data_IF_915776619157
#
_entry.id   IF_915776619157
#
_cell.length_a   1.000
_cell.length_b   1.000
_cell.length_c   1.000
_cell.angle_alpha   90.00
_cell.angle_beta   90.00
_cell.angle_gamma   90.00
#
_symmetry.space_group_name_H-M   'P 1'
#
loop_
_entity.id
_entity.type
_entity.pdbx_description
1 polymer ?
#
# COMPACT_ATOMS: atom_id res chain seq x y z
N UNK A 1 -4.87 7.67 -15.12
CA UNK A 1 -4.27 7.32 -14.23
C UNK A 1 -3.21 8.16 -13.33
N UNK A 2 -4.15 8.56 -12.64
CA UNK A 2 -3.28 9.40 -11.28
C UNK A 2 -2.38 8.71 -10.55
N UNK A 3 -1.02 9.60 -10.77
CA UNK A 3 0.39 8.71 -10.65
C UNK A 3 0.54 8.96 -9.35
N UNK A 4 0.84 7.46 -8.38
CA UNK A 4 0.48 7.30 -6.89
C UNK A 4 1.46 8.31 -6.13
N UNK A 5 2.75 8.40 -6.95
CA UNK A 5 3.35 9.43 -6.49
C UNK A 5 3.21 10.73 -5.70
N UNK A 6 2.46 11.19 -6.96
CA UNK A 6 1.15 12.50 -7.13
C UNK A 6 0.31 12.90 -5.44
N UNK A 7 -0.08 11.34 -5.31
CA UNK A 7 -0.94 11.23 -4.40
C UNK A 7 -0.46 11.48 -3.11
N UNK A 8 0.86 10.72 -3.02
CA UNK A 8 1.42 11.05 -1.81
C UNK A 8 2.33 12.27 -1.21
N UNK A 9 2.81 12.60 -2.09
CA UNK A 9 3.10 14.22 -2.14
C UNK A 9 2.35 15.14 -1.60
N UNK A 10 0.91 15.13 -2.40
CA UNK A 10 -0.24 15.83 -1.68
C UNK A 10 -0.73 15.66 -0.22
N UNK A 11 -0.39 14.20 -0.16
CA UNK A 11 -0.40 14.09 1.47
C UNK A 11 0.41 14.22 2.81
N UNK A 12 1.74 14.19 1.55
CA UNK A 12 2.76 14.46 2.92
C UNK A 12 2.89 16.45 2.88
N UNK A 13 2.53 17.37 2.01
CA UNK A 13 2.29 18.39 2.41
C UNK A 13 1.20 18.50 3.08
N UNK A 14 -0.37 18.15 3.14
CA UNK A 14 -1.56 18.27 3.72
C UNK A 14 -1.37 18.05 5.01
N UNK A 15 -0.21 16.74 6.09
CA UNK A 15 0.21 16.25 6.82
C UNK A 15 0.58 17.74 7.83
N UNK A 16 2.11 17.86 6.62
CA UNK A 16 3.13 18.78 7.68
C UNK A 16 2.70 20.10 7.33
N UNK A 17 1.05 20.48 6.80
CA UNK A 17 1.20 22.06 6.73
C UNK A 17 0.07 22.11 8.10
N UNK A 18 0.23 21.23 8.97
CA UNK A 18 -0.78 21.23 10.97
C UNK A 18 0.40 21.82 11.65
N UNK A 19 1.82 21.34 11.57
CA UNK A 19 3.07 21.61 12.08
C UNK A 19 3.64 22.75 11.86
N UNK A 20 3.61 23.85 11.36
CA UNK A 20 3.56 25.28 10.19
C UNK A 20 5.26 25.21 10.77
N UNK A 21 6.06 25.33 11.87
CA UNK A 21 7.26 24.70 11.62
C UNK A 21 8.23 23.68 12.77
N UNK A 22 8.81 23.11 12.34
CA UNK A 22 9.35 22.05 13.01
C UNK A 22 9.89 22.32 14.14
N UNK A 23 10.74 22.12 15.19
CA UNK A 23 11.62 22.44 16.83
C UNK A 23 12.96 21.48 15.66
N UNK A 24 13.22 20.91 15.19
CA UNK A 24 14.30 20.22 14.33
C UNK A 24 14.23 19.48 13.62
N UNK A 25 15.19 19.32 12.69
CA UNK A 25 15.18 18.12 11.51
C UNK A 25 15.01 17.02 11.69
N UNK A 26 15.23 16.07 12.78
CA UNK A 26 14.57 14.86 13.54
C UNK A 26 13.13 15.22 13.42
N UNK A 27 12.45 16.16 14.00
CA UNK A 27 11.08 16.01 14.02
C UNK A 27 10.01 15.76 12.73
N UNK A 28 10.78 16.97 11.99
CA UNK A 28 10.25 16.40 10.69
C UNK A 28 10.31 15.12 10.43
N UNK A 29 11.84 14.62 10.00
CA UNK A 29 11.72 13.10 9.51
C UNK A 29 11.61 12.20 10.34
N UNK A 30 10.56 12.23 11.59
CA UNK A 30 9.90 11.38 12.36
C UNK A 30 8.22 11.27 11.82
N UNK A 31 7.82 12.47 11.67
CA UNK A 31 6.40 12.79 11.20
C UNK A 31 6.49 12.05 9.73
N UNK A 32 7.37 12.51 8.78
CA UNK A 32 7.14 12.14 7.23
C UNK A 32 7.70 10.24 7.47
N UNK A 33 8.31 9.55 8.01
CA UNK A 33 8.09 8.48 8.33
C UNK A 33 6.75 8.17 8.83
N UNK A 34 6.71 8.49 9.74
CA UNK A 34 5.66 7.91 10.35
C UNK A 34 4.41 7.30 8.96
N UNK A 35 3.95 8.96 8.26
CA UNK A 35 3.13 8.82 7.03
C UNK A 35 3.52 8.09 5.93
N UNK A 36 4.58 7.53 5.86
CA UNK A 36 5.04 6.77 4.92
C UNK A 36 4.90 5.00 5.50
N UNK A 37 5.15 4.96 6.77
CA UNK A 37 4.81 3.70 7.37
C UNK A 37 2.86 3.38 6.79
N UNK A 38 2.20 4.31 7.71
CA UNK A 38 0.63 4.13 7.28
C UNK A 38 0.59 4.19 6.15
N UNK A 39 0.74 4.29 4.80
CA UNK A 39 0.49 4.93 3.49
C UNK A 39 0.96 3.40 3.09
N UNK A 40 2.39 2.82 3.69
CA UNK A 40 3.11 1.51 3.11
C UNK A 40 2.16 0.42 3.61
N UNK A 41 1.34 0.04 4.70
CA UNK A 41 0.29 -0.70 4.86
C UNK A 41 -0.71 -0.11 4.49
N UNK A 42 -1.50 0.36 3.48
CA UNK A 42 -2.45 0.73 3.07
C UNK A 42 -2.20 -0.02 1.84
N UNK A 43 -1.03 0.36 1.18
CA UNK A 43 -0.71 -0.63 -0.08
C UNK A 43 -0.58 -2.34 -0.13
N UNK A 44 0.03 -2.86 1.00
CA UNK A 44 0.15 -3.74 1.57
C UNK A 44 -1.19 -4.27 1.39
N UNK A 45 -2.28 -3.54 2.58
CA UNK A 45 -3.20 -4.59 2.47
C UNK A 45 -4.62 -3.87 1.60
N UNK A 46 -3.98 -3.06 0.55
CA UNK A 46 -4.46 -2.62 -0.49
C UNK A 46 -5.03 -3.67 -1.91
N UNK A 47 -5.73 -3.73 -2.34
CA UNK A 47 -6.46 -4.29 -3.65
C UNK A 47 -5.37 -5.97 -3.62
N UNK A 48 -5.98 -7.08 -3.11
CA UNK A 48 -5.66 -7.91 -3.41
C UNK A 48 -6.69 -8.29 -4.59
N UNK A 49 -5.73 -8.49 -5.56
CA UNK A 49 -6.91 -9.12 -6.69
C UNK A 49 -6.67 -10.26 -7.18
N UNK A 50 -6.13 -10.99 -6.04
CA UNK A 50 -6.91 -12.76 -5.97
C UNK A 50 -8.21 -11.99 -4.94
N UNK A 51 -9.29 -12.09 -5.76
CA UNK A 51 -10.34 -13.04 -5.76
C UNK A 51 -10.44 -14.43 -5.72
N UNK A 52 -9.65 -15.02 -4.59
CA UNK A 52 -10.25 -16.29 -4.60
C UNK A 52 -11.52 -16.47 -4.41
N UNK A 53 -12.58 -16.06 -5.44
CA UNK A 53 -13.86 -17.27 -5.62
C UNK A 53 -13.02 -18.61 -5.34
N UNK A 54 -13.21 -18.88 -4.05
CA UNK A 54 -12.72 -20.26 -3.48
C UNK A 54 -14.28 -21.02 -3.82
N UNK A 55 -14.50 -21.33 -4.88
CA UNK A 55 -15.18 -22.60 -5.04
C UNK A 55 -14.63 -23.21 -3.89
N UNK A 56 -16.15 -23.57 -3.02
CA UNK A 56 -15.78 -24.53 -2.22
C UNK A 56 -14.98 -25.96 -2.26
N UNK A 57 -14.63 -26.41 -3.38
CA UNK A 57 -14.21 -27.39 -3.94
C UNK A 57 -12.82 -27.86 -3.51
N UNK A 58 -11.87 -26.76 -3.94
CA UNK A 58 -10.51 -27.13 -3.57
C UNK A 58 -9.61 -27.16 -1.89
N UNK A 59 -10.08 -27.65 -0.92
CA UNK A 59 -9.61 -27.44 0.36
C UNK A 59 -8.87 -28.68 0.69
N UNK A 60 -9.16 -29.72 -0.27
CA UNK A 60 -9.15 -30.94 0.00
C UNK A 60 -7.29 -31.52 -0.43
N UNK A 61 -6.72 -30.67 -1.28
CA UNK A 61 -5.01 -31.22 -1.98
C UNK A 61 -4.41 -29.90 -1.77
N UNK A 62 -4.09 -29.97 -1.14
CA UNK A 62 -2.29 -28.99 -0.83
C UNK A 62 -1.98 -28.57 -2.23
N UNK A 63 -2.13 -28.14 -3.03
CA UNK A 63 -1.71 -27.78 -4.28
C UNK A 63 -1.95 -26.55 -4.89
N UNK A 64 -1.09 -25.36 -4.73
CA UNK A 64 -1.39 -24.35 -5.00
C UNK A 64 -1.10 -23.82 -6.30
N UNK A 65 -2.10 -23.74 -7.23
CA UNK A 65 -2.41 -23.42 -8.57
C UNK A 65 -1.15 -22.95 -9.36
N UNK A 66 0.17 -22.95 -10.10
CA UNK A 66 0.65 -22.32 -11.10
C UNK A 66 0.29 -22.37 -11.68
N UNK A 67 -0.43 -20.49 -12.14
CA UNK A 67 -1.34 -20.26 -13.39
C UNK A 67 -0.22 -19.70 -14.29
N UNK A 68 0.17 -21.39 -15.04
CA UNK A 68 0.99 -20.75 -16.35
C UNK A 68 -0.24 -20.20 -17.81
N UNK A 69 0.06 -19.74 -17.77
CA UNK A 69 -0.67 -18.84 -18.97
C UNK A 69 -0.12 -19.27 -20.53
N UNK A 70 -1.16 -20.27 -20.49
CA UNK A 70 -0.89 -20.99 -21.94
C UNK A 70 -1.73 -19.62 -22.90
N UNK A 71 -0.30 -19.10 -23.51
CA UNK A 71 -0.46 -17.88 -24.90
C UNK A 71 -0.52 -19.29 -25.74
N UNK A 72 -1.91 -19.29 -26.57
CA UNK A 72 -2.00 -18.98 -28.02
C UNK A 72 -1.14 -18.87 -29.26
#
# INVERSE_FOLDING_TARGET
TSNGLERLNREIKRRTRVARLFPNQESCLRLITAILVEQHETWISGRIYLNFDIDECEVKNNVMPFYRKKVA
#
